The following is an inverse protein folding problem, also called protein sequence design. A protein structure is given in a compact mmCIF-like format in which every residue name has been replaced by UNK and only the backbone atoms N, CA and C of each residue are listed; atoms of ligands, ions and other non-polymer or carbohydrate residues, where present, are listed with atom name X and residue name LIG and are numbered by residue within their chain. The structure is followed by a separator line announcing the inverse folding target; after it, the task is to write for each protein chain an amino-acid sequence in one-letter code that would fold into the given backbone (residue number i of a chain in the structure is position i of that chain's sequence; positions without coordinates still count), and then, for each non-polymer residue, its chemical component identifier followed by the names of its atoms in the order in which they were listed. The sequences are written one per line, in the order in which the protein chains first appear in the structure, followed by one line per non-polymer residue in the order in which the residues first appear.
data_IF_389546385297
#
_entry.id   IF_389546385297
#
_cell.length_a   1.000
_cell.length_b   1.000
_cell.length_c   1.000
_cell.angle_alpha   90.00
_cell.angle_beta   90.00
_cell.angle_gamma   90.00
#
_symmetry.space_group_name_H-M   'P 1'
#
loop_
_entity.id
_entity.type
_entity.pdbx_description
1 polymer ?
#
# COMPACT_ATOMS: atom_id res chain seq x y z
N UNK A 1 7.77 -54.45 -9.03
CA UNK A 1 9.24 -53.27 -8.68
C UNK A 1 9.00 -52.20 -10.13
N UNK A 2 9.59 -51.30 -9.74
CA UNK A 2 9.93 -49.76 -10.57
C UNK A 2 8.69 -49.53 -11.34
N UNK A 3 7.88 -48.45 -11.48
CA UNK A 3 7.15 -47.43 -11.71
C UNK A 3 7.97 -46.82 -12.98
N UNK A 4 7.73 -46.64 -14.37
CA UNK A 4 8.23 -46.08 -15.19
C UNK A 4 7.44 -44.68 -15.75
N UNK A 5 8.07 -43.45 -15.11
CA UNK A 5 7.57 -42.37 -14.91
C UNK A 5 7.70 -41.60 -16.35
N UNK A 6 6.64 -42.11 -16.50
CA UNK A 6 6.30 -40.61 -18.55
C UNK A 6 5.35 -39.89 -18.14
N UNK A 7 5.34 -39.08 -17.23
CA UNK A 7 4.25 -38.13 -16.84
C UNK A 7 4.86 -36.60 -17.07
N UNK A 8 4.71 -36.23 -18.51
CA UNK A 8 4.35 -34.32 -18.59
C UNK A 8 5.24 -34.02 -18.87
N UNK A 9 6.57 -33.43 -19.81
CA UNK A 9 6.14 -32.01 -19.84
C UNK A 9 6.07 -31.33 -18.56
N UNK A 10 6.75 -30.86 -17.91
CA UNK A 10 6.04 -29.61 -16.79
C UNK A 10 6.31 -28.39 -17.92
N UNK A 11 5.03 -28.35 -18.34
CA UNK A 11 4.61 -26.98 -18.69
C UNK A 11 5.80 -25.83 -17.87
N UNK A 12 6.50 -25.39 -18.24
CA UNK A 12 6.34 -23.91 -17.88
C UNK A 12 5.08 -23.19 -17.36
N UNK A 13 4.82 -23.13 -16.03
CA UNK A 13 3.79 -22.70 -15.75
C UNK A 13 4.10 -21.18 -15.95
N UNK A 14 3.37 -20.63 -17.15
CA UNK A 14 3.30 -19.86 -17.30
C UNK A 14 3.53 -18.79 -16.04
N UNK A 15 4.68 -18.04 -15.79
CA UNK A 15 4.69 -16.77 -15.40
C UNK A 15 3.15 -16.37 -15.19
N UNK A 16 1.87 -16.44 -13.60
CA UNK A 16 1.31 -15.66 -13.39
C UNK A 16 2.11 -14.29 -12.82
N UNK A 17 2.37 -13.21 -13.60
CA UNK A 17 2.59 -12.02 -13.33
C UNK A 17 2.70 -11.71 -11.71
N UNK A 18 3.12 -11.90 -10.88
CA UNK A 18 2.55 -11.86 -9.65
C UNK A 18 2.35 -10.49 -9.51
N UNK A 19 0.56 -10.39 -9.40
CA UNK A 19 0.12 -9.33 -9.40
C UNK A 19 0.18 -8.28 -8.23
N UNK A 20 0.80 -8.51 -6.83
CA UNK A 20 0.56 -7.96 -5.76
C UNK A 20 2.05 -8.35 -5.20
N UNK A 21 3.07 -8.24 -6.18
CA UNK A 21 4.86 -8.52 -5.86
C UNK A 21 4.90 -8.14 -4.49
N UNK A 22 4.35 -6.45 -3.95
CA UNK A 22 5.11 -5.80 -3.38
C UNK A 22 4.12 -6.42 -1.79
N UNK A 23 3.15 -7.19 -1.73
CA UNK A 23 2.12 -7.96 -0.83
C UNK A 23 3.29 -8.63 -0.06
N UNK A 24 4.87 -9.27 -0.41
CA UNK A 24 6.04 -9.47 0.57
C UNK A 24 6.75 -8.86 0.64
N UNK A 25 6.14 -7.42 0.88
CA UNK A 25 7.29 -6.42 1.27
C UNK A 25 6.79 -6.63 3.06
N UNK A 26 7.89 -6.63 4.01
CA UNK A 26 8.00 -6.29 5.26
C UNK A 26 7.81 -4.89 6.02
N UNK A 27 8.40 -4.32 5.35
CA UNK A 27 9.08 -2.38 5.76
C UNK A 27 8.33 -1.70 4.84
N UNK A 28 7.81 -0.59 5.08
CA UNK A 28 7.22 0.40 4.62
C UNK A 28 7.26 1.80 5.11
N UNK A 29 7.09 2.64 4.66
CA UNK A 29 7.28 3.94 4.93
C UNK A 29 6.67 5.06 5.04
N UNK A 30 5.53 5.70 5.55
CA UNK A 30 4.63 7.25 5.32
C UNK A 30 5.31 8.10 5.79
N UNK A 31 4.80 9.03 4.63
CA UNK A 31 5.53 10.57 4.48
C UNK A 31 4.29 11.77 4.43
N UNK A 32 3.90 12.60 4.97
CA UNK A 32 3.35 13.86 4.96
C UNK A 32 4.17 14.92 4.32
N UNK A 33 3.30 15.58 3.23
CA UNK A 33 3.67 16.80 2.48
C UNK A 33 3.38 18.13 3.10
N UNK A 34 4.01 18.83 4.25
CA UNK A 34 4.01 19.96 5.04
C UNK A 34 4.32 21.22 4.35
N UNK A 35 5.13 20.90 3.28
CA UNK A 35 5.66 22.23 2.27
C UNK A 35 4.79 22.62 0.92
N UNK A 36 5.05 22.93 0.24
CA UNK A 36 4.57 23.76 -1.02
C UNK A 36 4.93 23.22 -2.00
N UNK A 37 6.21 22.57 -2.21
CA UNK A 37 6.74 21.76 -2.55
C UNK A 37 7.47 20.68 -3.31
N UNK A 38 6.27 19.57 -3.82
CA UNK A 38 6.36 18.23 -3.55
C UNK A 38 8.00 17.74 -4.42
N UNK A 39 8.80 18.42 -4.80
CA UNK A 39 10.17 18.02 -4.93
C UNK A 39 10.94 18.68 -4.30
N UNK A 40 10.82 19.08 -3.35
CA UNK A 40 11.58 19.50 -2.41
C UNK A 40 11.56 18.45 -0.86
N UNK A 41 12.36 17.80 -1.03
CA UNK A 41 12.81 16.15 0.30
C UNK A 41 12.58 16.89 1.55
N UNK A 42 13.36 18.24 1.66
CA UNK A 42 12.68 18.80 3.00
C UNK A 42 11.28 19.59 3.17
N UNK A 43 10.63 19.51 2.19
CA UNK A 43 9.05 19.92 2.45
C UNK A 43 8.11 18.41 2.84
N UNK A 44 8.97 17.24 2.80
CA UNK A 44 8.07 15.99 3.05
C UNK A 44 8.92 15.58 5.00
N UNK A 45 7.32 15.67 5.04
CA UNK A 45 7.96 15.58 6.71
C UNK A 45 8.12 13.15 7.06
N UNK A 46 8.55 12.66 7.80
CA UNK A 46 8.53 10.99 7.74
C UNK A 46 7.23 11.20 9.21
N UNK A 47 6.52 10.34 8.66
CA UNK A 47 5.23 9.88 9.86
C UNK A 47 5.84 8.87 10.59
N UNK A 48 5.89 7.14 9.98
CA UNK A 48 6.29 6.16 10.74
C UNK A 48 7.23 5.55 9.59
N UNK A 49 7.66 4.64 9.75
CA UNK A 49 8.12 3.01 9.25
C UNK A 49 7.72 1.89 10.15
N UNK A 50 7.62 0.82 9.53
CA UNK A 50 7.76 -0.66 9.89
C UNK A 50 6.28 -1.66 9.03
N UNK A 51 5.66 -2.21 9.66
CA UNK A 51 4.40 -2.55 8.71
C UNK A 51 3.83 -2.12 7.79
N UNK A 52 3.00 -2.31 7.02
CA UNK A 52 2.15 -2.02 5.99
C UNK A 52 1.14 -1.34 7.15
N UNK A 53 0.50 -2.14 7.69
CA UNK A 53 -0.57 -1.74 9.28
C UNK A 53 -0.44 -0.64 9.74
N UNK A 54 1.20 -0.53 10.39
CA UNK A 54 1.38 0.26 11.08
C UNK A 54 1.62 1.78 10.51
N UNK A 55 2.19 2.11 9.01
CA UNK A 55 2.32 3.14 8.24
C UNK A 55 0.95 3.46 8.35
N UNK A 56 0.10 2.42 7.68
CA UNK A 56 -1.13 2.89 7.03
C UNK A 56 -2.41 3.03 8.39
N UNK A 57 -2.07 2.83 9.54
CA UNK A 57 -2.94 3.64 10.96
C UNK A 57 -2.57 4.89 11.03
N UNK A 58 -1.12 5.78 10.54
CA UNK A 58 -0.64 6.83 10.71
C UNK A 58 -1.36 7.92 9.84
N UNK A 59 -1.52 7.43 8.61
CA UNK A 59 -1.99 8.32 7.50
C UNK A 59 -3.43 8.08 7.19
N UNK A 60 -4.39 7.57 8.12
CA UNK A 60 -5.63 7.22 8.48
C UNK A 60 -6.49 8.67 8.61
N UNK A 61 -5.91 9.18 9.57
CA UNK A 61 -6.44 10.75 10.19
C UNK A 61 -6.09 11.51 8.57
N UNK A 62 -5.25 11.64 7.63
CA UNK A 62 -4.65 12.64 6.66
C UNK A 62 -6.14 11.83 5.28
N UNK A 63 -6.26 10.50 5.00
CA UNK A 63 -7.43 9.82 4.33
C UNK A 63 -8.59 10.76 4.62
N UNK A 64 -9.04 10.50 6.28
CA UNK A 64 -10.41 11.09 6.92
C UNK A 64 -10.31 12.66 6.05
N UNK A 65 -10.05 13.35 6.51
CA UNK A 65 -9.80 14.89 5.95
C UNK A 65 -10.06 14.95 4.49
N UNK A 66 -9.03 14.38 3.69
CA UNK A 66 -9.10 14.51 2.38
C UNK A 66 -10.43 13.98 2.05
N UNK A 67 -11.01 12.77 2.38
CA UNK A 67 -12.37 12.26 2.14
C UNK A 67 -13.76 13.16 2.50
N UNK A 68 -13.45 14.09 3.80
CA UNK A 68 -14.92 14.78 4.14
C UNK A 68 -14.24 15.92 2.96
N UNK A 69 -13.43 16.56 2.82
CA UNK A 69 -13.84 17.83 1.69
C UNK A 69 -14.13 17.57 0.48
N UNK A 70 -14.08 15.99 -0.07
CA UNK A 70 -13.91 15.33 -1.23
C UNK A 70 -16.17 15.57 -1.17
N UNK A 71 -16.17 15.09 0.07
CA UNK A 71 -17.93 14.67 0.15
C UNK A 71 -18.70 15.83 0.21
N UNK A 72 -18.16 17.06 0.92
CA UNK A 72 -18.43 18.21 1.19
C UNK A 72 -18.43 19.30 -0.03
N UNK A 73 -17.17 18.89 -1.00
CA UNK A 73 -17.67 19.38 -2.42
C UNK A 73 -18.28 18.81 -2.87
N UNK A 74 -18.19 17.53 -2.86
CA UNK A 74 -19.51 16.80 -4.38
C UNK A 74 -20.89 17.16 -3.94
N UNK A 75 -21.32 17.48 -2.48
CA UNK A 75 -22.44 17.40 -1.96
C UNK A 75 -22.93 18.40 -1.67
N UNK A 76 -22.12 19.35 -1.55
CA UNK A 76 -22.59 20.85 -1.32
C UNK A 76 -23.31 21.03 0.49
N UNK A 77 -22.55 20.06 0.86
CA UNK A 77 -23.54 19.52 2.29
C UNK A 77 -22.31 19.44 3.34
N UNK A 78 -22.44 19.89 4.79
CA UNK A 78 -21.77 19.80 5.59
C UNK A 78 -22.38 18.95 6.59
N UNK A 79 -21.37 18.54 7.55
CA UNK A 79 -21.80 17.26 8.60
C UNK A 79 -23.11 17.82 9.59
N UNK A 80 -23.36 18.97 9.57
CA UNK A 80 -24.00 19.60 10.45
C UNK A 80 -25.38 19.39 9.67
N UNK A 81 -25.43 19.32 8.56
CA UNK A 81 -26.83 19.43 7.92
C UNK A 81 -27.46 18.02 7.89
N UNK A 82 -26.71 17.20 7.88
CA UNK A 82 -27.32 15.82 7.57
C UNK A 82 -26.25 14.93 8.54
N UNK A 83 -26.05 14.57 9.55
CA UNK A 83 -25.18 14.02 9.96
C UNK A 83 -24.66 12.18 10.35
N UNK A 84 -25.65 11.84 10.18
CA UNK A 84 -26.13 10.09 9.94
C UNK A 84 -25.53 10.02 8.64
N UNK A 85 -25.88 10.77 7.80
CA UNK A 85 -26.07 10.27 6.48
C UNK A 85 -24.52 10.86 6.07
N UNK A 86 -23.59 11.72 6.31
CA UNK A 86 -22.48 12.60 6.17
C UNK A 86 -20.86 10.97 6.87
N UNK A 87 -21.73 10.84 8.14
CA UNK A 87 -20.96 9.63 8.74
C UNK A 87 -21.15 8.09 7.87
N UNK A 88 -22.33 8.02 7.66
CA UNK A 88 -22.40 6.79 6.60
C UNK A 88 -21.79 6.87 5.11
N UNK A 89 -21.64 7.54 4.60
CA UNK A 89 -20.81 8.19 3.23
C UNK A 89 -19.73 8.10 3.64
N UNK A 90 -18.68 8.87 4.50
CA UNK A 90 -17.63 8.73 5.65
C UNK A 90 -17.11 7.44 5.18
N UNK A 91 -17.67 6.55 6.25
CA UNK A 91 -17.07 5.07 6.64
C UNK A 91 -17.27 4.52 5.37
N UNK A 92 -18.09 4.52 4.52
CA UNK A 92 -17.80 3.72 3.11
C UNK A 92 -17.33 3.79 2.61
N UNK A 93 -17.05 5.62 2.07
CA UNK A 93 -15.73 5.69 1.18
C UNK A 93 -14.09 6.15 1.65
N UNK A 94 -14.71 5.58 3.35
CA UNK A 94 -12.93 5.02 3.76
C UNK A 94 -12.56 3.81 3.78
N UNK A 95 -13.46 3.09 3.74
CA UNK A 95 -13.51 1.85 3.43
C UNK A 95 -12.79 1.31 2.02
N UNK A 96 -13.87 2.17 1.17
CA UNK A 96 -13.19 2.07 -0.92
C UNK A 96 -11.91 2.31 -0.57
N UNK A 97 -11.83 3.30 0.06
CA UNK A 97 -9.76 4.31 -0.36
C UNK A 97 -8.92 3.51 0.57
N UNK A 98 -9.07 2.32 1.51
CA UNK A 98 -8.09 1.44 2.08
C UNK A 98 -7.67 0.75 1.06
N UNK A 99 -8.96 0.16 0.86
CA UNK A 99 -9.15 -1.01 -0.13
C UNK A 99 -8.19 -0.73 -1.50
N UNK A 100 -8.19 0.97 -2.43
CA UNK A 100 -8.16 1.43 -3.56
C UNK A 100 -6.38 1.56 -2.86
N UNK A 101 -5.89 1.54 -2.12
CA UNK A 101 -4.62 1.70 -1.36
C UNK A 101 -4.05 0.54 -1.49
N UNK A 102 -4.11 -0.36 -0.15
CA UNK A 102 -3.58 -1.84 -0.55
C UNK A 102 -3.59 -2.07 -1.98
N UNK A 103 -4.12 -2.06 -2.68
CA UNK A 103 -4.07 -2.46 -3.85
C UNK A 103 -3.18 -1.69 -4.78
N UNK A 104 -3.25 -0.51 -4.56
CA UNK A 104 -2.15 -0.35 -5.54
C UNK A 104 -0.77 -0.09 -5.15
N UNK A 105 -0.71 -0.23 -3.57
CA UNK A 105 0.66 -0.32 -2.89
C UNK A 105 1.29 -2.12 -3.13
N UNK A 106 0.67 -2.75 -2.77
CA UNK A 106 0.77 -3.97 -3.32
C UNK A 106 0.91 -4.31 -4.92
N UNK A 107 0.60 -3.91 -5.85
CA UNK A 107 0.96 -3.63 -7.11
C UNK A 107 2.28 -2.91 -7.38
N UNK A 108 2.13 -1.83 -6.90
CA UNK A 108 2.98 -1.06 -7.30
C UNK A 108 4.23 -0.24 -6.39
N UNK A 109 4.29 -0.93 -5.62
CA UNK A 109 5.72 -0.28 -4.45
C UNK A 109 5.11 0.63 -3.60
N UNK A 110 3.80 1.52 -3.73
CA UNK A 110 3.51 2.96 -3.28
C UNK A 110 2.15 2.99 -3.81
N UNK A 111 2.00 3.90 -2.92
CA UNK A 111 0.47 5.18 -3.49
C UNK A 111 1.03 6.46 -3.08
N UNK A 112 0.80 7.48 -3.98
CA UNK A 112 1.20 8.66 -3.47
C UNK A 112 -0.20 9.59 -4.12
N UNK A 113 -0.24 10.42 -2.50
CA UNK A 113 -1.32 11.14 -2.88
C UNK A 113 -1.20 12.65 -2.92
N UNK A 114 -1.92 13.83 -2.91
CA UNK A 114 -1.34 15.19 -3.19
C UNK A 114 -0.64 15.19 -2.07
N UNK A 115 -0.47 15.24 -0.60
CA UNK A 115 0.14 15.47 0.45
C UNK A 115 0.73 14.52 1.44
N UNK A 116 0.51 13.39 0.93
CA UNK A 116 0.91 12.10 1.52
C UNK A 116 1.71 11.45 0.46
N UNK A 117 2.93 10.09 1.24
CA UNK A 117 2.85 9.21 0.24
C UNK A 117 2.79 7.87 1.01
N UNK A 118 2.89 6.33 0.59
CA UNK A 118 3.02 5.23 1.41
C UNK A 118 3.89 4.49 0.45
N UNK A 119 5.23 3.76 0.95
CA UNK A 119 6.38 3.36 -0.20
C UNK A 119 6.17 2.06 0.33
N UNK A 120 7.30 0.86 -0.18
CA UNK A 120 7.69 -0.17 0.30
C UNK A 120 9.42 0.25 -0.03
N UNK A 121 9.81 0.04 1.11
CA UNK A 121 11.58 -0.60 1.02
C UNK A 121 12.21 -1.05 0.56
N UNK A 122 11.54 -1.94 0.00
CA UNK A 122 12.00 -3.43 -0.80
C UNK A 122 11.81 -2.97 -2.24
N UNK A 123 12.70 -3.20 -3.15
CA UNK A 123 12.04 -3.00 -4.74
C UNK A 123 11.59 -4.15 -5.41
N UNK A 124 11.04 -4.04 -6.82
CA UNK A 124 10.13 -5.14 -6.72
C UNK A 124 11.21 -6.39 -7.17
N UNK A 125 12.52 -6.38 -7.65
CA UNK A 125 13.10 -7.46 -7.15
C UNK A 125 13.63 -8.28 -6.50
N UNK A 126 13.62 -7.54 -5.13
CA UNK A 126 13.74 -8.09 -3.80
C UNK A 126 12.30 -8.55 -3.64
N UNK A 127 11.51 -8.10 -3.71
CA UNK A 127 10.20 -8.58 -3.56
C UNK A 127 9.70 -10.01 -4.35
N UNK A 128 9.84 -9.98 -5.55
CA UNK A 128 9.92 -11.36 -6.11
C UNK A 128 10.83 -12.23 -5.67
N UNK A 129 12.51 -11.69 -5.16
CA UNK A 129 12.99 -13.04 -4.64
C UNK A 129 12.46 -13.86 -3.59
N UNK A 130 11.73 -12.81 -2.64
CA UNK A 130 11.14 -13.22 -1.64
C UNK A 130 9.82 -13.91 -2.27
N UNK A 131 9.26 -13.87 -3.01
CA UNK A 131 7.82 -14.32 -3.23
C UNK A 131 8.44 -15.98 -3.75
N UNK A 132 9.40 -16.02 -4.43
CA UNK A 132 10.20 -17.00 -4.99
C UNK A 132 10.81 -18.34 -3.63
N UNK A 133 11.71 -17.30 -2.74
CA UNK A 133 12.93 -17.96 -2.32
C UNK A 133 12.08 -17.85 -0.54
N UNK A 134 11.30 -17.57 -0.01
CA UNK A 134 11.07 -17.03 1.00
C UNK A 134 11.62 -15.94 1.43
N UNK A 135 11.26 -15.41 2.87
CA UNK A 135 12.46 -14.15 3.20
C UNK A 135 12.97 -14.79 3.63
N UNK A 136 14.28 -14.15 2.90
CA UNK A 136 15.93 -14.67 4.43
C UNK A 136 15.45 -14.04 5.27
N UNK A 137 16.17 -14.90 5.94
CA UNK A 137 16.27 -14.57 7.58
C UNK A 137 17.03 -13.84 7.87
N UNK A 138 16.81 -13.00 9.18
CA UNK A 138 17.51 -12.01 9.38
C UNK A 138 19.00 -11.85 10.00
N UNK A 139 19.38 -13.06 10.17
CA UNK A 139 20.52 -13.78 10.25
C UNK A 139 21.68 -14.32 9.18
N UNK A 140 21.75 -13.21 8.52
CA UNK A 140 22.80 -13.10 7.55
C UNK A 140 23.82 -11.67 7.74
N UNK A 141 25.13 -11.69 8.68
CA UNK A 141 25.92 -10.68 8.71
C UNK A 141 25.85 -9.97 7.84
N UNK A 142 25.35 -8.96 7.34
CA UNK A 142 25.89 -8.09 6.11
C UNK A 142 27.88 -8.17 6.06
N UNK A 143 28.29 -8.62 5.60
CA UNK A 143 29.77 -8.81 5.52
C UNK A 143 30.58 -7.34 5.25
#
# INVERSE_FOLDING_TARGET
MAKKNTLREVKSISSSKIKDVFAYSDYWEAWELCGDDKNDPDDWLFLEDGSFEECMSEIQALITIELEYKIREENNMTMRENPDWFLDALKKRHQERVEEIKKQCFQKGEYIAPNWSLRSMLNRDQCEYIAKHGNPCPNTPRS
#
